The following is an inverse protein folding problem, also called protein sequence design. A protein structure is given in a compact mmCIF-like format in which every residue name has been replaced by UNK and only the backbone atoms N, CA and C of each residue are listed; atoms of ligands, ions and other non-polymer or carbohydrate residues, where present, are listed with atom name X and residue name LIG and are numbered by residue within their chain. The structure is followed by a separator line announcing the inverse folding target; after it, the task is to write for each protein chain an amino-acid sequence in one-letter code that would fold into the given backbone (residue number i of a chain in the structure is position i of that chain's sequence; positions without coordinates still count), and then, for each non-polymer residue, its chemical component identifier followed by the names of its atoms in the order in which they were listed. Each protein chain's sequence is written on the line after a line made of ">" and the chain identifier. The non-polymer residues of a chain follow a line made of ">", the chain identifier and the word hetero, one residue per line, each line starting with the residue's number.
data_IF_245466047166
#
_entry.id   IF_245466047166
#
_cell.length_a   1.000
_cell.length_b   1.000
_cell.length_c   1.000
_cell.angle_alpha   90.00
_cell.angle_beta   90.00
_cell.angle_gamma   90.00
#
_symmetry.space_group_name_H-M   'P 1'
#
loop_
_entity.id
_entity.type
_entity.pdbx_description
1 polymer ?
#
# COMPACT_ATOMS: atom_id res chain seq x y z
N UNK A 1 8.29 -23.95 -17.94
CA UNK A 1 8.46 -25.33 -16.56
C UNK A 1 7.86 -26.22 -16.75
N UNK A 2 8.06 -27.59 -16.30
CA UNK A 2 7.24 -28.25 -16.33
C UNK A 2 6.51 -28.88 -15.45
N UNK A 3 5.04 -28.60 -14.62
CA UNK A 3 4.06 -28.77 -13.32
C UNK A 3 5.07 -30.28 -12.48
N UNK A 4 5.70 -30.72 -12.73
CA UNK A 4 6.60 -31.88 -12.12
C UNK A 4 7.95 -31.39 -12.15
N UNK A 5 8.63 -30.49 -12.56
CA UNK A 5 9.54 -29.73 -11.67
C UNK A 5 9.34 -28.97 -10.66
N UNK A 6 7.98 -27.99 -10.87
CA UNK A 6 7.69 -27.15 -9.89
C UNK A 6 7.44 -28.08 -8.22
N UNK A 7 6.56 -29.15 -8.61
CA UNK A 7 6.12 -30.09 -7.77
C UNK A 7 7.72 -30.79 -6.51
N UNK A 8 8.67 -30.87 -7.42
CA UNK A 8 9.77 -31.72 -7.42
C UNK A 8 10.71 -30.41 -5.87
N UNK A 9 10.84 -29.60 -6.78
CA UNK A 9 11.14 -27.80 -5.93
C UNK A 9 10.21 -27.35 -4.80
N UNK A 10 8.87 -27.54 -5.19
CA UNK A 10 8.63 -26.81 -3.89
C UNK A 10 9.23 -28.70 -2.71
N UNK A 11 8.93 -29.38 -2.96
CA UNK A 11 8.82 -30.93 -2.44
C UNK A 11 10.26 -30.50 -1.32
N UNK A 12 11.56 -30.38 -2.09
CA UNK A 12 12.70 -29.82 -1.49
C UNK A 12 12.55 -28.82 -0.36
N UNK A 13 12.36 -27.46 -1.26
CA UNK A 13 11.92 -25.97 -0.43
C UNK A 13 11.04 -27.08 1.17
N UNK A 14 9.81 -27.32 1.45
CA UNK A 14 9.40 -28.53 1.76
C UNK A 14 9.81 -29.24 3.38
N UNK A 15 10.85 -29.77 2.85
CA UNK A 15 12.10 -30.54 3.23
C UNK A 15 13.19 -29.82 4.02
N UNK A 16 13.52 -28.47 3.65
CA UNK A 16 14.23 -28.07 3.90
C UNK A 16 13.74 -26.98 4.60
N UNK A 17 12.57 -26.52 5.04
CA UNK A 17 11.56 -25.79 5.99
C UNK A 17 11.52 -27.11 7.13
N UNK A 18 11.25 -28.27 7.42
CA UNK A 18 11.56 -29.17 8.37
C UNK A 18 13.21 -28.89 8.91
N UNK A 19 13.90 -28.96 8.09
CA UNK A 19 15.12 -28.99 8.75
C UNK A 19 15.99 -27.44 8.89
N UNK A 20 15.55 -26.88 8.59
CA UNK A 20 15.85 -25.17 9.26
C UNK A 20 14.70 -24.91 9.55
N UNK A 21 14.57 -24.13 11.03
CA UNK A 21 13.84 -23.19 11.36
C UNK A 21 13.91 -21.97 10.88
N UNK A 22 12.39 -21.33 10.25
CA UNK A 22 12.13 -19.87 9.94
C UNK A 22 12.04 -19.32 11.26
N UNK A 23 12.54 -17.98 10.91
CA UNK A 23 12.82 -17.03 12.18
C UNK A 23 11.56 -16.87 12.63
N UNK A 24 10.62 -16.70 13.38
CA UNK A 24 8.90 -16.05 13.76
C UNK A 24 9.52 -14.40 13.65
N UNK A 25 8.65 -14.15 13.22
CA UNK A 25 9.20 -12.40 13.00
C UNK A 25 7.75 -11.63 13.94
N UNK A 26 6.66 -12.58 13.50
CA UNK A 26 5.74 -11.83 14.31
C UNK A 26 5.55 -11.97 15.88
N UNK A 27 5.66 -10.66 16.51
CA UNK A 27 5.29 -10.74 18.11
C UNK A 27 4.88 -11.96 18.72
N UNK A 28 4.82 -12.16 19.96
CA UNK A 28 4.09 -13.19 20.50
C UNK A 28 2.32 -12.72 20.62
N UNK A 29 1.89 -11.55 21.34
CA UNK A 29 1.04 -11.36 21.40
C UNK A 29 0.15 -11.28 20.10
N UNK A 30 0.99 -10.93 18.95
CA UNK A 30 0.42 -11.25 17.50
C UNK A 30 0.14 -12.75 16.71
N UNK A 31 1.25 -13.11 17.03
CA UNK A 31 0.93 -14.77 16.63
C UNK A 31 -0.01 -15.51 17.58
N UNK A 32 -0.29 -15.53 18.68
CA UNK A 32 -1.20 -16.08 19.60
C UNK A 32 -2.53 -16.60 18.95
N UNK A 33 -3.03 -17.65 19.23
CA UNK A 33 -4.04 -18.02 18.11
C UNK A 33 -3.69 -18.59 16.43
N UNK A 34 -3.03 -17.95 16.09
CA UNK A 34 -2.86 -18.13 14.57
C UNK A 34 -2.22 -19.81 14.59
N UNK A 35 -2.19 -20.02 13.33
CA UNK A 35 -1.22 -20.97 12.79
C UNK A 35 0.11 -20.90 12.26
N UNK A 36 1.46 -21.73 12.64
CA UNK A 36 2.53 -21.48 12.94
C UNK A 36 2.75 -21.38 11.31
N UNK A 37 3.85 -20.59 10.88
CA UNK A 37 4.60 -20.15 9.61
C UNK A 37 4.57 -21.74 9.03
N UNK A 38 5.28 -21.94 9.59
CA UNK A 38 5.83 -23.58 9.04
C UNK A 38 4.48 -24.53 8.31
N UNK A 39 3.65 -24.97 9.38
CA UNK A 39 2.30 -25.40 8.90
C UNK A 39 1.35 -24.66 7.77
N UNK A 40 1.16 -23.46 8.35
CA UNK A 40 0.94 -22.40 7.05
C UNK A 40 1.43 -23.03 5.86
N UNK A 41 2.38 -22.32 5.25
CA UNK A 41 3.54 -22.91 4.33
C UNK A 41 3.00 -24.35 3.63
N UNK A 42 3.35 -25.47 4.54
CA UNK A 42 2.86 -26.85 4.04
C UNK A 42 1.79 -27.17 3.43
N UNK A 43 0.59 -26.46 4.46
CA UNK A 43 -0.95 -26.50 4.41
C UNK A 43 -1.28 -26.09 2.66
N UNK A 44 -0.68 -24.54 2.49
CA UNK A 44 -0.80 -23.90 1.26
C UNK A 44 -0.67 -24.80 0.08
N UNK A 45 0.85 -25.34 0.46
CA UNK A 45 1.96 -26.05 -0.83
C UNK A 45 1.08 -27.45 -1.29
N UNK A 46 0.94 -28.27 0.10
CA UNK A 46 0.56 -29.67 0.07
C UNK A 46 -0.94 -29.65 0.90
N UNK A 47 -1.89 -28.88 0.59
CA UNK A 47 -3.35 -29.03 1.14
C UNK A 47 -3.40 -30.54 1.54
N UNK A 48 -3.98 -30.97 2.92
CA UNK A 48 -4.36 -32.15 2.86
C UNK A 48 -5.46 -32.78 2.64
N UNK A 49 -6.10 -34.22 1.91
CA UNK A 49 -7.44 -34.63 0.94
C UNK A 49 -8.85 -33.85 2.33
N UNK A 50 -8.36 -33.44 3.54
CA UNK A 50 -9.53 -33.28 4.33
C UNK A 50 -9.75 -31.64 4.05
N UNK A 51 -9.17 -30.90 3.56
CA UNK A 51 -8.99 -29.62 3.71
C UNK A 51 -10.22 -28.86 2.47
N UNK A 52 -10.61 -28.24 2.89
CA UNK A 52 -12.18 -27.91 1.86
C UNK A 52 -11.63 -26.98 0.93
N UNK A 53 -11.83 -26.92 -0.23
CA UNK A 53 -11.21 -26.12 -1.10
C UNK A 53 -11.64 -24.55 -1.03
N UNK A 54 -13.10 -24.92 -1.00
CA UNK A 54 -14.23 -23.58 -0.57
C UNK A 54 -13.28 -22.61 0.29
N UNK A 55 -12.80 -23.20 1.28
CA UNK A 55 -12.11 -22.04 2.49
C UNK A 55 -11.00 -21.20 2.35
N UNK A 56 -10.14 -22.06 0.97
CA UNK A 56 -9.29 -21.39 0.62
C UNK A 56 -9.23 -20.55 -0.81
N UNK A 57 -10.57 -20.80 -1.73
CA UNK A 57 -10.46 -19.69 -2.33
C UNK A 57 -11.50 -18.27 -2.02
N UNK A 58 -12.41 -18.39 -1.16
CA UNK A 58 -12.61 -17.35 -0.09
C UNK A 58 -11.94 -16.62 0.46
N UNK A 59 -10.63 -16.82 0.90
CA UNK A 59 -9.61 -16.41 1.54
C UNK A 59 -9.79 -16.49 3.31
N UNK A 60 -10.40 -17.66 3.67
CA UNK A 60 -10.77 -17.92 4.96
C UNK A 60 -10.02 -18.66 5.34
N UNK A 61 -9.23 -19.58 5.10
CA UNK A 61 -8.32 -20.46 5.91
C UNK A 61 -7.43 -20.02 6.46
N UNK A 62 -7.64 -20.51 7.57
CA UNK A 62 -6.07 -19.81 8.74
C UNK A 62 -4.98 -19.58 8.01
N UNK A 63 -4.38 -20.87 6.99
CA UNK A 63 -2.77 -20.95 6.86
C UNK A 63 -2.99 -19.45 5.46
N UNK A 64 -3.74 -19.40 4.94
CA UNK A 64 -4.14 -17.91 4.15
C UNK A 64 -4.05 -16.98 4.61
N UNK A 65 -4.54 -16.48 6.01
CA UNK A 65 -5.12 -15.19 6.80
C UNK A 65 -3.95 -15.02 7.53
N UNK A 66 -3.18 -16.27 7.57
CA UNK A 66 -1.66 -15.69 8.56
C UNK A 66 -0.68 -15.47 7.49
N UNK A 67 -1.05 -15.86 6.17
CA UNK A 67 0.76 -15.04 5.36
C UNK A 67 -0.37 -13.46 5.08
N UNK A 68 -1.55 -13.36 4.85
CA UNK A 68 -1.95 -12.18 4.43
C UNK A 68 -1.63 -11.14 5.28
N UNK A 69 -1.89 -11.81 6.55
CA UNK A 69 -1.59 -10.70 7.49
C UNK A 69 -0.12 -10.26 7.81
N UNK A 70 0.92 -11.28 7.45
CA UNK A 70 2.26 -11.02 7.73
C UNK A 70 2.30 -10.06 6.55
N UNK A 71 2.18 -10.12 5.12
CA UNK A 71 2.06 -9.83 4.30
C UNK A 71 1.99 -7.77 4.30
N UNK A 72 0.65 -7.88 4.87
CA UNK A 72 -0.14 -6.84 5.05
C UNK A 72 0.76 -5.94 6.03
N UNK A 73 1.37 -6.48 7.15
CA UNK A 73 2.12 -6.24 8.50
C UNK A 73 3.39 -5.38 7.82
N UNK A 74 4.22 -6.52 7.25
CA UNK A 74 5.40 -5.78 6.67
C UNK A 74 5.08 -4.32 5.10
N UNK A 75 4.18 -5.05 4.68
CA UNK A 75 3.87 -4.09 3.56
C UNK A 75 3.91 -2.44 4.72
N UNK A 76 2.75 -2.44 5.64
CA UNK A 76 2.81 -1.21 6.02
C UNK A 76 3.82 -0.74 6.90
N UNK A 77 4.51 -1.12 7.71
CA UNK A 77 5.80 -1.45 8.34
C UNK A 77 6.82 -0.37 7.32
N UNK A 78 6.70 -0.84 6.33
CA UNK A 78 7.73 -0.71 5.13
C UNK A 78 6.85 0.91 4.77
N UNK A 79 6.13 0.79 4.45
CA UNK A 79 5.40 2.31 4.57
C UNK A 79 5.69 3.21 5.39
N UNK A 80 5.61 2.86 6.75
CA UNK A 80 5.99 3.79 8.05
C UNK A 80 7.50 4.11 7.95
N UNK A 81 8.19 2.95 7.34
CA UNK A 81 9.30 3.69 7.35
C UNK A 81 10.22 4.61 6.50
N UNK A 82 9.54 4.55 4.88
CA UNK A 82 9.70 5.22 4.01
C UNK A 82 9.28 6.62 4.65
N UNK A 83 8.09 6.71 5.08
CA UNK A 83 7.41 8.42 5.55
C UNK A 83 8.37 8.29 6.50
N UNK A 84 8.83 7.58 7.27
CA UNK A 84 9.38 8.12 8.85
C UNK A 84 10.90 8.99 8.02
N UNK A 85 11.65 8.24 7.05
CA UNK A 85 12.51 8.33 6.29
C UNK A 85 12.64 9.68 5.54
N UNK A 86 11.74 10.05 4.86
CA UNK A 86 11.36 11.17 4.22
C UNK A 86 10.94 12.64 5.07
N UNK A 87 10.26 12.06 6.13
CA UNK A 87 10.72 13.16 7.38
C UNK A 87 11.44 14.29 7.89
N UNK A 88 12.42 13.07 7.58
CA UNK A 88 13.94 13.59 7.68
C UNK A 88 14.67 14.50 6.78
N UNK A 89 14.20 14.94 5.80
CA UNK A 89 14.39 16.09 5.15
C UNK A 89 13.84 17.32 5.62
N UNK A 90 14.28 18.29 4.99
CA UNK A 90 13.91 20.00 5.27
C UNK A 90 13.06 20.08 3.73
N UNK A 91 12.36 20.23 3.60
CA UNK A 91 11.16 21.37 2.73
C UNK A 91 11.36 22.47 2.98
N UNK A 92 11.18 23.25 2.30
CA UNK A 92 11.01 25.11 2.18
C UNK A 92 9.59 25.33 2.40
N UNK A 93 9.07 25.45 3.40
CA UNK A 93 8.00 25.64 3.61
C UNK A 93 7.16 26.58 2.35
N UNK A 94 6.04 26.08 1.92
CA UNK A 94 5.85 27.47 0.83
C UNK A 94 4.42 28.09 1.24
N UNK A 95 4.36 29.16 1.93
CA UNK A 95 3.28 30.61 2.26
C UNK A 95 2.21 30.25 1.81
N UNK A 96 1.34 30.15 2.23
CA UNK A 96 -0.03 30.42 1.28
C UNK A 96 -0.13 31.69 0.76
N UNK A 97 -0.21 31.99 -0.12
CA UNK A 97 -0.42 33.25 -1.02
C UNK A 97 -1.98 33.14 -1.94
N UNK A 98 -2.89 33.83 -1.04
CA UNK A 98 -4.41 33.58 -1.64
C UNK A 98 -4.79 34.53 -3.28
N UNK A 99 -3.77 35.68 -3.11
CA UNK A 99 -3.99 36.14 -4.25
C UNK A 99 -4.04 36.03 -5.74
N UNK A 100 -2.50 34.66 -5.47
CA UNK A 100 -2.91 34.26 -6.92
C UNK A 100 -3.67 32.81 -7.08
N UNK A 101 -4.26 32.39 -6.10
CA UNK A 101 -5.11 31.61 -6.11
C UNK A 101 -6.70 32.16 -6.41
N UNK A 102 -6.78 32.93 -5.87
CA UNK A 102 -8.01 33.75 -5.94
C UNK A 102 -8.09 34.05 -7.62
N UNK A 103 -7.16 34.83 -7.88
CA UNK A 103 -6.99 35.15 -9.76
C UNK A 103 -7.10 33.55 -10.21
N UNK A 104 -6.32 32.60 -9.98
CA UNK A 104 -6.40 31.15 -10.49
C UNK A 104 -8.27 30.61 -10.59
N UNK A 105 -8.67 30.45 -9.47
CA UNK A 105 -9.52 30.36 -9.34
C UNK A 105 -10.99 31.31 -10.29
N UNK A 106 -10.52 32.17 -10.17
CA UNK A 106 -11.87 33.82 -10.93
C UNK A 106 -11.06 33.12 -12.41
N UNK A 107 -9.96 32.98 -12.94
CA UNK A 107 -10.02 32.22 -14.23
C UNK A 107 -10.52 31.16 -14.74
N UNK A 108 -11.17 30.69 -13.90
CA UNK A 108 -11.81 29.14 -14.37
C UNK A 108 -13.09 28.62 -14.56
N UNK A 109 -13.41 28.38 -16.17
CA UNK A 109 -14.65 28.33 -16.63
C UNK A 109 -15.96 27.01 -15.57
N UNK A 110 -15.46 26.92 -14.69
CA UNK A 110 -16.23 26.10 -13.84
C UNK A 110 -15.70 26.45 -12.06
N UNK A 111 -16.36 26.15 -11.31
CA UNK A 111 -16.56 25.64 -9.94
C UNK A 111 -15.92 24.68 -9.83
N UNK A 112 -14.75 24.77 -8.43
CA UNK A 112 -13.94 23.10 -8.11
C UNK A 112 -15.57 22.92 -7.10
N UNK A 113 -15.71 21.47 -7.17
CA UNK A 113 -16.62 20.40 -6.38
C UNK A 113 -16.11 20.58 -4.83
N UNK A 114 -16.92 20.56 -3.58
CA UNK A 114 -16.40 19.95 -3.01
C UNK A 114 -15.17 19.33 -2.11
N UNK A 115 -15.07 18.76 -2.83
CA UNK A 115 -14.16 17.08 -3.04
C UNK A 115 -12.67 17.98 -3.65
N UNK A 116 -12.74 18.70 -4.56
CA UNK A 116 -11.53 19.27 -5.31
C UNK A 116 -10.86 20.77 -4.04
N UNK A 117 -11.70 21.23 -4.03
CA UNK A 117 -11.82 22.52 -2.66
C UNK A 117 -11.11 21.65 -1.11
N UNK A 118 -11.69 20.78 -0.70
CA UNK A 118 -11.10 20.00 0.09
C UNK A 118 -9.58 19.58 0.01
N UNK A 119 -8.96 19.01 -1.09
CA UNK A 119 -7.94 18.38 -1.18
C UNK A 119 -6.97 19.59 -1.38
N UNK A 120 -7.49 20.73 -2.06
CA UNK A 120 -6.43 21.68 -2.46
C UNK A 120 -6.18 22.44 -0.53
N UNK A 121 -7.19 22.48 0.08
CA UNK A 121 -6.95 23.00 1.50
C UNK A 121 -5.95 21.99 2.36
N UNK A 122 -5.49 20.50 1.83
CA UNK A 122 -5.26 19.83 2.60
C UNK A 122 -3.51 19.95 1.93
N UNK A 123 -3.53 20.04 0.93
CA UNK A 123 -2.20 20.53 -0.10
C UNK A 123 -1.72 21.91 0.85
N UNK A 124 -2.36 23.09 0.85
CA UNK A 124 -1.92 24.23 0.85
C UNK A 124 -1.43 23.68 2.50
N UNK A 125 -2.22 22.65 3.54
CA UNK A 125 -1.21 22.84 4.82
C UNK A 125 -0.14 22.18 4.65
N UNK A 126 -0.12 20.93 3.94
CA UNK A 126 0.83 19.92 4.15
C UNK A 126 1.94 21.08 3.57
N UNK A 127 2.19 21.66 2.47
CA UNK A 127 2.87 22.80 1.80
C UNK A 127 3.56 24.02 2.73
N UNK A 128 2.47 24.16 3.64
CA UNK A 128 3.18 25.28 4.66
C UNK A 128 4.18 24.06 5.84
N UNK A 129 3.99 23.03 5.39
CA UNK A 129 5.45 22.54 6.93
C UNK A 129 6.89 22.65 6.64
N UNK A 130 7.53 22.47 6.89
CA UNK A 130 8.91 22.23 6.82
C UNK A 130 9.48 20.66 6.76
N UNK A 131 8.44 19.78 6.78
CA UNK A 131 8.53 18.06 5.98
C UNK A 131 8.33 18.60 4.25
N UNK A 132 8.89 17.32 3.41
CA UNK A 132 8.44 17.23 2.18
C UNK A 132 6.47 16.37 2.61
N UNK A 133 6.06 17.06 1.77
CA UNK A 133 4.59 16.77 1.34
C UNK A 133 4.66 15.20 0.72
N UNK A 134 3.70 14.26 1.16
CA UNK A 134 3.82 12.78 0.88
C UNK A 134 2.08 12.14 0.69
N UNK A 135 1.70 12.89 -0.43
CA UNK A 135 0.16 12.64 -0.68
C UNK A 135 0.19 12.34 -1.87
N UNK A 136 -0.71 11.18 -2.14
CA UNK A 136 -1.20 10.76 -3.29
C UNK A 136 -2.74 11.87 -3.90
N UNK A 137 -2.95 12.21 -4.80
CA UNK A 137 -4.26 12.72 -5.13
C UNK A 137 -4.79 12.01 -6.58
N UNK A 138 -5.18 10.94 -6.15
CA UNK A 138 -6.23 10.31 -7.12
C UNK A 138 -7.86 11.26 -7.53
N UNK A 139 -8.17 11.22 -8.94
CA UNK A 139 -9.42 11.59 -9.65
C UNK A 139 -9.79 10.68 -10.40
N UNK A 140 -10.73 10.21 -10.50
CA UNK A 140 -11.80 9.71 -11.32
C UNK A 140 -12.05 9.80 -12.78
N UNK A 141 -11.71 11.59 -12.85
CA UNK A 141 -12.64 11.78 -13.98
C UNK A 141 -11.27 12.39 -14.79
N UNK A 142 -10.87 12.76 -16.16
CA UNK A 142 -10.13 12.78 -16.60
C UNK A 142 -9.84 14.70 -16.63
N UNK A 143 -10.84 15.38 -16.14
CA UNK A 143 -10.79 16.61 -15.97
C UNK A 143 -10.62 16.96 -14.60
N UNK A 144 -10.45 16.27 -13.72
CA UNK A 144 -9.89 16.51 -12.40
C UNK A 144 -8.56 16.53 -11.99
N UNK A 145 -8.14 15.68 -12.98
CA UNK A 145 -6.49 15.73 -12.91
C UNK A 145 -5.49 17.27 -13.66
N UNK A 146 -6.53 17.35 -14.85
CA UNK A 146 -5.78 18.46 -15.33
C UNK A 146 -5.68 19.72 -14.29
N UNK A 147 -6.49 19.93 -13.12
CA UNK A 147 -6.94 21.11 -12.83
C UNK A 147 -5.34 21.20 -11.83
N UNK A 148 -5.26 19.80 -10.89
CA UNK A 148 -4.14 19.59 -10.00
C UNK A 148 -2.83 20.08 -10.44
N UNK A 149 -3.16 20.09 -11.95
CA UNK A 149 -1.84 19.91 -12.77
C UNK A 149 -1.26 21.59 -12.77
N UNK A 150 -2.44 22.39 -12.34
CA UNK A 150 -1.59 24.23 -12.71
C UNK A 150 -1.82 24.78 -11.11
N UNK A 151 -1.33 23.85 -9.98
CA UNK A 151 -0.97 23.86 -8.92
C UNK A 151 0.81 24.00 -8.61
N UNK A 152 1.47 24.90 -8.19
CA UNK A 152 2.78 24.57 -7.88
C UNK A 152 3.25 23.14 -7.95
N UNK A 153 4.21 22.83 -8.34
CA UNK A 153 4.79 21.69 -8.86
C UNK A 153 4.91 21.09 -7.10
N UNK A 154 3.77 20.02 -6.84
CA UNK A 154 4.44 19.06 -5.92
C UNK A 154 4.62 17.61 -6.03
N UNK A 155 5.23 17.43 -5.77
CA UNK A 155 5.47 15.91 -6.24
C UNK A 155 4.02 15.35 -6.43
N UNK A 156 3.36 15.20 -7.55
CA UNK A 156 2.20 14.77 -8.20
C UNK A 156 3.20 13.22 -9.01
N UNK A 157 2.99 12.34 -7.83
CA UNK A 157 3.53 10.76 -8.23
C UNK A 157 1.91 10.56 -9.63
N UNK A 158 2.06 10.95 -10.80
CA UNK A 158 1.20 10.56 -11.94
C UNK A 158 1.03 8.81 -12.14
N UNK A 159 0.36 8.50 -10.77
CA UNK A 159 -0.19 7.00 -10.77
C UNK A 159 -1.34 7.02 -12.32
N UNK A 160 -1.02 6.69 -13.25
CA UNK A 160 -1.91 6.27 -14.42
C UNK A 160 -1.93 4.57 -14.05
N UNK A 161 -3.21 4.66 -13.45
CA UNK A 161 -3.61 3.09 -13.35
C UNK A 161 -5.05 2.88 -14.29
N UNK A 162 -5.03 2.65 -15.00
CA UNK A 162 -5.93 1.94 -16.31
C UNK A 162 -6.72 1.01 -15.00
N UNK A 163 -7.58 1.15 -14.81
CA UNK A 163 -8.13 -0.30 -14.77
C UNK A 163 -8.96 -0.51 -15.73
N UNK A 164 -8.78 -1.79 -16.01
CA UNK A 164 -9.50 -2.75 -17.05
C UNK A 164 -9.07 -4.28 -17.09
#
# INVERSE_FOLDING_TARGET
>A
MKQATLRKLTDQALELLDTCAIAELLPPELAQGMMSLPEALRTLHRPPPTLQLADLETGKHPAQRRLILEELLAHNLSMLALRAGAQRYHAQPLSTNNILKDKLLASLPFKPTSAQARVVAEIERDMALDVPMMRLVQATSAQGKRWLRRLPPCALLPTVSRWR
#
